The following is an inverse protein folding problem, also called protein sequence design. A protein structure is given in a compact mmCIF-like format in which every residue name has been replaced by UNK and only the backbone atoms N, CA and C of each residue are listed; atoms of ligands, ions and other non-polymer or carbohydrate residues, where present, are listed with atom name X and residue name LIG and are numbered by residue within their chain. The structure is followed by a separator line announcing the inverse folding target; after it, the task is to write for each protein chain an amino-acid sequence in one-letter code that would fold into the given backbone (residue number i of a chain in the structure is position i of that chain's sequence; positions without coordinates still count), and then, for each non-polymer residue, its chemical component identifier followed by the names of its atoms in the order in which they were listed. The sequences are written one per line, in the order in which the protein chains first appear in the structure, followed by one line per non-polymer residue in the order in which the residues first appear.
data_IF_947276904712
#
_entry.id   IF_947276904712
#
_cell.length_a   1.000
_cell.length_b   1.000
_cell.length_c   1.000
_cell.angle_alpha   90.00
_cell.angle_beta   90.00
_cell.angle_gamma   90.00
#
_symmetry.space_group_name_H-M   'P 1'
#
loop_
_entity.id
_entity.type
_entity.pdbx_description
1 polymer ?
#
# COMPACT_ATOMS: atom_id res chain seq x y z
N UNK A 1 6.19 -8.17 -19.97
CA UNK A 1 5.64 -7.28 -19.26
C UNK A 1 5.59 -7.21 -17.89
N UNK A 2 6.56 -6.87 -16.55
CA UNK A 2 6.12 -6.81 -15.38
C UNK A 2 4.62 -6.03 -14.82
N UNK A 3 4.12 -6.95 -14.25
CA UNK A 3 2.72 -6.70 -13.50
C UNK A 3 3.58 -5.82 -12.23
N UNK A 4 3.99 -5.21 -12.26
CA UNK A 4 5.14 -4.73 -10.24
C UNK A 4 3.47 -3.67 -10.15
N UNK A 5 2.63 -4.33 -9.05
CA UNK A 5 1.93 -3.53 -8.36
C UNK A 5 2.85 -2.81 -7.34
N UNK A 6 2.19 -1.18 -7.95
CA UNK A 6 2.71 -0.07 -7.06
C UNK A 6 1.68 -0.24 -5.69
N UNK A 7 2.40 -0.17 -4.93
CA UNK A 7 2.06 0.28 -3.46
C UNK A 7 2.58 1.46 -3.12
N UNK A 8 1.74 2.70 -2.53
CA UNK A 8 2.06 3.91 -2.22
C UNK A 8 1.38 3.93 -0.92
N UNK A 9 2.71 4.24 0.24
CA UNK A 9 2.41 4.50 1.65
C UNK A 9 2.04 5.54 1.80
N UNK A 10 1.13 6.68 1.99
CA UNK A 10 1.15 8.18 2.08
C UNK A 10 1.32 8.26 3.87
N UNK A 11 2.26 8.94 4.30
CA UNK A 11 2.64 9.53 5.58
C UNK A 11 3.26 9.93 5.99
N UNK A 12 3.44 10.79 7.12
CA UNK A 12 5.01 11.65 7.59
C UNK A 12 5.99 11.02 7.93
N UNK A 13 6.21 9.53 7.63
CA UNK A 13 7.33 8.33 8.15
C UNK A 13 7.13 7.96 9.90
N UNK A 14 6.12 8.43 10.06
CA UNK A 14 5.92 7.42 11.79
C UNK A 14 5.97 6.51 11.67
N UNK A 15 6.39 5.75 13.21
CA UNK A 15 6.59 4.42 13.67
C UNK A 15 5.51 3.37 12.87
N UNK A 16 4.05 4.15 13.03
CA UNK A 16 3.50 3.24 12.27
C UNK A 16 3.01 3.11 10.62
N UNK A 17 3.71 4.36 9.97
CA UNK A 17 4.24 3.76 8.39
C UNK A 17 5.22 2.65 8.29
N UNK A 18 6.27 3.07 8.68
CA UNK A 18 7.01 1.76 8.70
C UNK A 18 6.77 0.18 8.96
N UNK A 19 6.02 0.23 10.04
CA UNK A 19 5.47 -1.06 10.21
C UNK A 19 4.36 -1.23 9.27
N UNK A 20 3.78 -0.64 8.33
CA UNK A 20 2.68 -1.03 7.17
C UNK A 20 3.97 -1.47 6.03
N UNK A 21 5.10 -0.92 5.41
CA UNK A 21 5.68 -1.29 5.23
C UNK A 21 6.19 -2.71 5.15
N UNK A 22 6.45 -2.64 6.27
CA UNK A 22 7.46 -4.42 6.75
C UNK A 22 6.22 -5.08 6.65
N UNK A 23 5.08 -4.88 6.78
CA UNK A 23 4.36 -5.83 6.97
C UNK A 23 3.73 -6.32 5.08
N UNK A 24 4.12 -5.51 4.60
CA UNK A 24 3.39 -5.16 2.97
C UNK A 24 4.61 -5.88 2.17
N UNK A 25 6.33 -5.35 2.81
CA UNK A 25 6.93 -6.10 2.69
C UNK A 25 7.33 -7.67 2.54
N UNK A 26 6.76 -8.15 3.53
CA UNK A 26 6.58 -9.18 4.19
C UNK A 26 5.58 -10.51 3.37
N UNK A 27 4.42 -9.63 3.42
CA UNK A 27 3.71 -10.58 2.26
C UNK A 27 4.24 -9.98 1.02
N UNK A 28 4.56 -9.83 0.25
CA UNK A 28 5.19 -9.66 -1.36
C UNK A 28 6.22 -10.83 -1.13
N UNK A 29 7.18 -11.00 -0.22
CA UNK A 29 8.07 -11.98 -0.09
C UNK A 29 7.88 -13.65 0.07
N UNK A 30 6.61 -13.79 1.11
CA UNK A 30 5.94 -14.33 1.34
C UNK A 30 4.94 -15.27 0.40
N UNK A 31 4.75 -14.25 -0.22
CA UNK A 31 3.42 -15.03 -1.65
C UNK A 31 4.10 -14.49 -2.81
N UNK A 32 5.01 -14.29 -3.16
CA UNK A 32 6.49 -14.26 -4.25
C UNK A 32 5.18 -13.07 -5.09
N UNK A 33 4.69 -12.10 -4.82
CA UNK A 33 3.70 -11.19 -5.50
C UNK A 33 4.73 -9.78 -6.22
N UNK A 34 5.37 -10.02 -7.16
CA UNK A 34 6.20 -8.51 -7.32
C UNK A 34 5.29 -7.14 -7.19
N UNK A 35 5.60 -6.44 -6.36
CA UNK A 35 5.07 -4.79 -6.24
C UNK A 35 5.93 -4.21 -5.82
N UNK A 36 5.95 -2.99 -5.83
CA UNK A 36 6.85 -1.66 -5.71
C UNK A 36 6.12 -1.45 -4.22
N UNK A 37 6.68 -0.74 -3.37
CA UNK A 37 6.57 0.28 -2.07
C UNK A 37 7.55 1.32 -2.43
N UNK A 38 6.46 2.48 -2.67
CA UNK A 38 6.78 3.64 -2.77
C UNK A 38 5.91 4.71 -1.44
N UNK A 39 7.23 5.36 -0.63
CA UNK A 39 6.50 5.91 0.36
C UNK A 39 6.78 7.56 0.32
N UNK A 40 5.43 7.85 0.14
CA UNK A 40 4.97 9.06 0.15
C UNK A 40 4.98 10.10 1.40
N UNK A 41 5.80 11.03 2.07
CA UNK A 41 5.60 12.05 2.97
C UNK A 41 5.68 13.48 2.50
N UNK A 42 5.14 13.87 0.87
CA UNK A 42 5.07 15.02 0.45
C UNK A 42 3.29 15.31 0.65
N UNK A 43 2.94 16.06 2.25
CA UNK A 43 1.29 16.94 1.97
C UNK A 43 0.83 16.58 0.84
N UNK A 44 1.45 17.69 -0.35
CA UNK A 44 0.41 17.51 -1.78
C UNK A 44 0.16 16.46 -1.92
N UNK A 45 0.72 15.31 -1.85
CA UNK A 45 0.55 14.08 -3.06
C UNK A 45 -0.69 13.55 -1.75
N UNK A 46 -0.26 13.46 -0.95
CA UNK A 46 -1.30 13.10 0.57
C UNK A 46 -2.95 13.68 0.08
N UNK A 47 -2.98 14.86 0.06
CA UNK A 47 -4.06 16.05 -0.28
C UNK A 47 -4.91 15.27 -1.32
N UNK A 48 -4.00 15.31 -2.63
CA UNK A 48 -4.24 14.77 -3.82
C UNK A 48 -5.12 13.41 -3.40
N UNK A 49 -4.76 12.59 -3.24
CA UNK A 49 -5.49 11.45 -3.03
C UNK A 49 -6.80 11.15 -1.74
N UNK A 50 -6.74 12.62 -1.61
CA UNK A 50 -7.87 12.98 -0.27
C UNK A 50 -8.14 12.75 0.82
N UNK A 51 -6.82 11.91 1.04
CA UNK A 51 -6.42 11.28 2.38
C UNK A 51 -6.50 12.53 3.54
N UNK A 52 -7.87 12.54 4.50
CA UNK A 52 -7.67 13.22 5.73
C UNK A 52 -6.93 12.80 6.31
N UNK A 53 -6.48 11.61 6.88
CA UNK A 53 -6.33 10.97 7.76
C UNK A 53 -5.29 9.99 7.37
N UNK A 54 -3.58 10.38 7.91
CA UNK A 54 -2.26 9.43 8.07
C UNK A 54 -2.60 8.54 9.23
N UNK A 55 -1.55 7.32 8.64
CA UNK A 55 -1.19 6.93 7.68
C UNK A 55 -2.19 5.82 6.88
N UNK A 56 -1.99 5.91 5.52
CA UNK A 56 -3.18 5.82 4.26
C UNK A 56 -2.14 4.74 3.10
N UNK A 57 -2.65 3.95 2.70
CA UNK A 57 -2.21 2.45 1.90
C UNK A 57 -2.97 2.50 0.42
N UNK A 58 -2.35 2.86 -0.51
CA UNK A 58 -2.64 2.92 -2.01
C UNK A 58 -2.33 1.82 -2.58
N UNK A 59 -2.77 1.17 -3.70
CA UNK A 59 -2.28 -0.10 -4.21
C UNK A 59 -3.00 0.05 -5.53
N UNK A 60 -2.20 0.54 -6.97
CA UNK A 60 -2.81 0.19 -7.88
C UNK A 60 -3.54 1.71 -8.27
N UNK A 61 -3.18 2.91 -7.39
CA UNK A 61 -3.76 4.19 -7.53
C UNK A 61 -4.81 4.34 -6.53
N UNK A 62 -5.57 3.06 -6.23
CA UNK A 62 -6.84 3.30 -5.01
C UNK A 62 -6.52 2.92 -3.68
N UNK A 63 -6.84 4.37 -3.18
CA UNK A 63 -6.60 4.45 -1.39
C UNK A 63 -7.21 2.78 -0.84
N UNK A 64 -6.89 2.01 -0.47
CA UNK A 64 -7.04 1.08 0.23
C UNK A 64 -7.83 1.47 2.08
N UNK A 65 -6.88 2.08 2.53
CA UNK A 65 -6.89 2.28 4.27
C UNK A 65 -6.52 3.53 4.51
N UNK A 66 -6.98 4.14 5.15
CA UNK A 66 -6.50 5.56 5.57
C UNK A 66 -6.66 5.63 7.22
N UNK A 67 -5.72 6.42 8.02
CA UNK A 67 -6.47 6.76 9.53
C UNK A 67 -5.60 5.65 10.35
N UNK A 68 -5.61 3.85 9.95
CA UNK A 68 -5.13 2.98 10.17
C UNK A 68 -3.60 2.07 9.90
N UNK A 69 -3.38 0.87 10.37
CA UNK A 69 -2.53 0.24 10.59
C UNK A 69 -3.50 -1.61 10.06
N UNK A 70 -3.38 -1.74 8.06
CA UNK A 70 -3.88 -2.87 7.79
C UNK A 70 -3.08 -3.70 8.40
N UNK A 71 -3.99 -4.87 8.44
CA UNK A 71 -3.29 -6.96 8.68
C UNK A 71 -3.08 -7.39 7.85
N UNK A 72 -1.46 -7.83 8.16
CA UNK A 72 -1.24 -8.57 6.69
C UNK A 72 -2.01 -9.29 5.56
N UNK A 73 -2.94 -10.10 6.23
CA UNK A 73 -4.40 -10.88 5.46
C UNK A 73 -4.71 -9.67 4.86
N UNK A 74 -5.80 -8.60 4.85
CA UNK A 74 -6.24 -7.72 3.96
C UNK A 74 -5.27 -6.71 2.91
N UNK A 75 -3.89 -7.06 3.26
CA UNK A 75 -2.81 -6.34 2.51
C UNK A 75 -2.73 -7.44 1.08
N UNK A 76 -2.55 -8.91 1.97
CA UNK A 76 -2.88 -9.58 0.65
C UNK A 76 -3.79 -10.02 0.25
N UNK A 77 -4.95 -9.90 0.64
CA UNK A 77 -6.41 -9.70 -0.32
C UNK A 77 -6.36 -8.43 -1.33
N UNK A 78 -5.83 -7.03 -0.66
CA UNK A 78 -5.62 -6.53 -1.54
C UNK A 78 -4.86 -6.73 -2.94
N UNK A 79 -3.76 -7.06 -3.01
CA UNK A 79 -2.61 -7.65 -3.64
C UNK A 79 -2.84 -9.05 -4.66
N UNK A 80 -4.00 -9.97 -3.78
CA UNK A 80 -4.27 -10.68 -4.84
C UNK A 80 -5.20 -9.90 -5.77
N UNK A 81 -6.50 -8.85 -5.63
CA UNK A 81 -7.39 -8.02 -6.16
C UNK A 81 -6.84 -8.06 -7.69
N UNK A 82 -5.13 -7.20 -7.45
CA UNK A 82 -4.89 -6.70 -8.68
C UNK A 82 -3.86 -7.95 -9.28
N UNK A 83 -3.42 -9.18 -8.76
CA UNK A 83 -2.67 -9.67 -9.73
C UNK A 83 -3.64 -10.61 -10.58
N UNK A 84 -5.08 -10.42 -10.29
CA UNK A 84 -5.59 -11.11 -11.06
C UNK A 84 -7.61 -10.78 -10.46
N UNK A 85 -8.17 -10.64 -11.79
CA UNK A 85 -9.35 -10.26 -12.39
C UNK A 85 -9.41 -10.33 -14.36
N UNK A 86 -8.67 -11.61 -14.79
CA UNK A 86 -9.87 -11.75 -15.82
C UNK A 86 -11.17 -12.15 -15.16
N UNK A 87 -12.15 -11.05 -15.68
CA UNK A 87 -13.74 -11.29 -15.77
C UNK A 87 -13.68 -11.63 -17.24
#
# INVERSE_FOLDING_TARGET
MELDIDIKILGPGCRKCIQVAEIVRQVIEKYNLPAQIEEISSMDKIAEFGVLSTPAVVIGGDVKCAGRIPEPHEILQWLRKYQGTPE
#
